data_IF_053931486131
#
_entry.id   IF_053931486131
#
_cell.length_a   1.000
_cell.length_b   1.000
_cell.length_c   1.000
_cell.angle_alpha   90.00
_cell.angle_beta   90.00
_cell.angle_gamma   90.00
#
_symmetry.space_group_name_H-M   'P 1'
#
loop_
_entity.id
_entity.type
_entity.pdbx_description
1 polymer ?
#
# COMPACT_ATOMS: atom_id res chain seq x y z
N UNK A 1 0.68 9.94 -10.45
CA UNK A 1 1.31 8.63 -10.47
C UNK A 1 0.76 8.65 -12.18
N UNK A 2 1.53 7.94 -12.81
CA UNK A 2 1.31 7.85 -14.44
C UNK A 2 -0.39 7.00 -14.18
N UNK A 3 -0.57 7.06 -15.63
CA UNK A 3 -1.63 6.15 -15.47
C UNK A 3 -1.61 4.92 -16.88
N UNK A 4 -2.42 3.87 -16.60
CA UNK A 4 -1.70 3.05 -17.65
C UNK A 4 -3.65 2.69 -18.46
N UNK A 5 -3.37 3.05 -20.07
CA UNK A 5 -4.89 3.00 -20.68
C UNK A 5 -5.47 1.53 -20.84
N UNK A 6 -5.66 0.99 -21.62
CA UNK A 6 -5.99 -0.63 -21.78
C UNK A 6 -7.02 -0.60 -23.03
N UNK A 7 -6.69 -1.35 -24.22
CA UNK A 7 -6.81 -1.33 -25.64
C UNK A 7 -8.54 -1.88 -25.18
N UNK A 8 -8.86 -1.27 -26.34
CA UNK A 8 -10.56 -1.86 -26.13
C UNK A 8 -11.19 -3.06 -26.46
N UNK A 9 -10.38 -4.20 -26.02
CA UNK A 9 -10.57 -5.61 -26.52
C UNK A 9 -11.95 -5.48 -26.23
N UNK A 10 -12.67 -5.77 -25.42
CA UNK A 10 -13.96 -5.98 -24.73
C UNK A 10 -14.82 -4.96 -24.06
N UNK A 11 -15.66 -4.47 -24.25
CA UNK A 11 -16.65 -3.57 -23.55
C UNK A 11 -16.36 -3.14 -22.06
N UNK A 12 -15.83 -3.75 -21.43
CA UNK A 12 -15.04 -3.63 -19.78
C UNK A 12 -13.71 -3.41 -20.26
N UNK A 13 -13.27 -3.24 -20.97
CA UNK A 13 -11.73 -2.50 -21.32
C UNK A 13 -11.82 -1.89 -21.82
N UNK A 14 -12.20 -1.15 -22.53
CA UNK A 14 -12.61 0.17 -23.52
C UNK A 14 -12.59 1.16 -22.57
N UNK A 15 -13.01 1.57 -21.50
CA UNK A 15 -12.88 2.26 -20.62
C UNK A 15 -11.69 2.41 -19.13
N UNK A 16 -11.56 0.88 -19.42
CA UNK A 16 -10.78 0.56 -18.19
C UNK A 16 -9.02 1.67 -17.82
N UNK A 17 -8.82 1.89 -16.56
CA UNK A 17 -7.64 2.63 -16.78
C UNK A 17 -7.13 2.16 -15.27
N UNK A 18 -5.44 1.80 -15.00
CA UNK A 18 -4.55 1.30 -13.93
C UNK A 18 -3.46 2.20 -13.60
N UNK A 19 -3.38 2.21 -12.08
CA UNK A 19 -2.10 2.61 -12.17
C UNK A 19 -0.75 1.90 -12.54
N UNK A 20 -0.27 2.99 -13.30
CA UNK A 20 1.21 2.25 -13.63
C UNK A 20 1.98 2.08 -12.77
N UNK A 21 2.85 0.91 -12.37
CA UNK A 21 3.36 0.63 -11.68
C UNK A 21 5.27 0.72 -11.78
N UNK A 22 5.45 0.81 -12.87
CA UNK A 22 7.12 1.27 -13.28
C UNK A 22 7.69 2.22 -12.14
N UNK A 23 7.52 2.86 -11.32
CA UNK A 23 7.81 3.29 -10.35
C UNK A 23 8.12 2.56 -9.13
N UNK A 24 7.81 2.10 -9.24
CA UNK A 24 8.15 0.57 -8.10
C UNK A 24 9.14 -0.03 -8.17
N UNK A 25 9.97 0.37 -7.14
CA UNK A 25 11.37 -1.02 -7.49
C UNK A 25 11.20 -2.39 -6.93
N UNK A 26 10.44 -2.98 -5.18
CA UNK A 26 10.00 -3.99 -4.78
C UNK A 26 8.85 -4.26 -4.70
N UNK A 27 8.27 -5.23 -5.08
CA UNK A 27 7.61 -5.83 -5.09
C UNK A 27 6.65 -6.53 -3.50
N UNK A 28 7.78 -6.64 -2.99
CA UNK A 28 7.90 -7.31 -1.51
C UNK A 28 8.17 -6.34 -0.49
N UNK A 29 7.46 -6.32 0.77
CA UNK A 29 7.47 -5.71 1.84
C UNK A 29 8.12 -6.10 2.17
N UNK A 30 8.67 -4.94 3.45
CA UNK A 30 9.74 -5.41 3.95
C UNK A 30 8.86 -5.93 5.38
N UNK A 31 9.35 -7.32 5.61
CA UNK A 31 8.16 -8.36 6.70
C UNK A 31 8.19 -7.69 8.05
N UNK A 32 9.44 -6.68 8.50
CA UNK A 32 9.70 -6.37 9.69
C UNK A 32 8.56 -5.04 10.18
N UNK A 33 8.18 -4.33 9.02
CA UNK A 33 7.28 -3.37 9.00
C UNK A 33 5.99 -3.51 8.25
N UNK A 34 5.40 -4.96 8.63
CA UNK A 34 4.23 -5.02 8.08
C UNK A 34 3.46 -5.67 9.40
N UNK A 35 2.22 -5.55 9.23
CA UNK A 35 1.30 -5.89 10.47
C UNK A 35 0.52 -6.64 9.55
N UNK A 36 -0.56 -7.49 10.37
CA UNK A 36 -1.89 -7.87 9.91
C UNK A 36 -2.98 -6.90 9.78
N UNK A 37 -3.76 -6.96 9.12
CA UNK A 37 -4.89 -5.71 9.48
C UNK A 37 -6.33 -6.77 9.34
N UNK A 38 -6.43 -7.43 10.49
CA UNK A 38 -7.84 -7.69 10.22
C UNK A 38 -9.14 -7.35 9.86
N UNK A 39 -10.42 -8.04 9.07
CA UNK A 39 -11.64 -7.66 8.89
C UNK A 39 -12.79 -8.22 8.52
N UNK A 40 -13.28 -7.80 9.65
CA UNK A 40 -14.75 -9.03 9.73
C UNK A 40 -15.77 -8.70 8.67
N UNK A 41 -15.77 -7.71 8.03
CA UNK A 41 -17.15 -7.08 7.14
C UNK A 41 -17.93 -7.40 7.45
N UNK A 42 -18.41 -6.52 8.67
CA UNK A 42 -19.75 -6.90 8.94
C UNK A 42 -20.26 -8.13 9.64
N UNK A 43 -19.51 -9.41 9.02
CA UNK A 43 -19.98 -10.64 9.66
C UNK A 43 -19.99 -11.25 11.34
N UNK A 44 -20.61 -11.93 11.68
CA UNK A 44 -20.92 -12.04 12.91
C UNK A 44 -20.09 -13.82 13.10
N UNK A 45 -19.65 -14.95 14.54
CA UNK A 45 -19.21 -15.39 14.50
C UNK A 45 -19.87 -16.93 13.64
N UNK A 46 -20.50 -16.52 13.47
CA UNK A 46 -21.88 -17.40 12.24
C UNK A 46 -21.38 -17.33 10.91
N UNK A 47 -21.04 -16.43 10.14
CA UNK A 47 -20.31 -15.74 9.29
C UNK A 47 -21.88 -15.04 8.66
N UNK A 48 -22.92 -14.36 9.06
CA UNK A 48 -23.67 -13.82 8.97
C UNK A 48 -23.91 -12.33 8.58
N UNK A 49 -24.17 -11.51 8.06
CA UNK A 49 -24.11 -10.47 7.68
C UNK A 49 -24.80 -9.74 9.38
N UNK A 50 -24.58 -8.73 9.69
CA UNK A 50 -24.79 -8.76 11.16
C UNK A 50 -24.73 -7.07 10.81
N UNK A 51 -24.03 -6.41 10.49
CA UNK A 51 -23.80 -4.79 9.66
C UNK A 51 -23.44 -4.81 8.41
N UNK A 52 -24.44 -3.83 7.98
CA UNK A 52 -24.71 -3.85 6.13
C UNK A 52 -23.65 -2.90 6.48
N UNK A 53 -22.99 -2.35 5.04
CA UNK A 53 -21.98 -1.46 4.52
C UNK A 53 -20.88 -1.59 5.41
N UNK A 54 -19.90 -2.84 5.42
CA UNK A 54 -18.98 -2.69 6.18
C UNK A 54 -17.75 -3.28 5.40
N UNK A 55 -18.00 -3.03 3.78
CA UNK A 55 -16.97 -3.89 2.87
C UNK A 55 -16.51 -5.21 2.89
N UNK A 56 -15.65 -5.26 2.90
CA UNK A 56 -14.84 -6.55 2.51
C UNK A 56 -13.40 -6.79 1.08
N UNK A 57 -13.36 -8.14 0.60
CA UNK A 57 -12.26 -7.88 -0.08
C UNK A 57 -10.76 -8.49 0.07
N UNK A 58 -10.05 -8.51 -0.86
CA UNK A 58 -8.80 -8.74 -1.06
C UNK A 58 -8.35 -8.48 0.60
N UNK A 59 -7.78 -9.48 1.39
CA UNK A 59 -6.54 -9.53 2.49
C UNK A 59 -5.53 -8.33 2.38
N UNK A 60 -5.38 -7.24 3.03
CA UNK A 60 -4.61 -6.17 2.95
C UNK A 60 -3.46 -6.14 4.20
N UNK A 61 -2.23 -6.08 4.11
CA UNK A 61 -1.33 -5.82 5.07
C UNK A 61 -1.06 -4.01 5.46
N UNK A 62 -1.37 -3.97 6.76
CA UNK A 62 -0.98 -2.68 7.36
C UNK A 62 1.01 -2.64 7.05
N UNK A 63 0.93 -1.04 6.26
CA UNK A 63 2.28 -0.56 6.39
C UNK A 63 2.33 0.46 7.98
N UNK A 64 3.66 -0.22 8.76
CA UNK A 64 3.99 0.91 9.71
C UNK A 64 4.54 2.26 8.71
N UNK A 65 3.81 3.31 9.05
CA UNK A 65 4.44 4.85 7.96
C UNK A 65 5.07 5.84 9.18
N UNK A 66 5.68 6.25 9.03
CA UNK A 66 5.90 7.50 9.61
C UNK A 66 6.12 8.89 8.86
N UNK A 67 4.92 9.46 9.43
CA UNK A 67 4.79 10.44 8.62
C UNK A 67 5.09 11.94 8.32
N UNK A 68 6.41 11.92 9.44
CA UNK A 68 7.27 13.23 9.97
C UNK A 68 8.31 12.68 10.20
N UNK A 69 9.57 12.68 9.17
CA UNK A 69 11.04 12.61 9.86
C UNK A 69 11.22 13.96 10.57
N UNK A 70 12.14 13.76 11.83
CA UNK A 70 12.82 14.84 12.19
C UNK A 70 13.30 15.79 11.11
N UNK A 71 13.23 16.86 11.49
CA UNK A 71 13.93 18.45 10.85
C UNK A 71 15.67 18.15 10.92
N UNK A 72 15.95 18.21 10.06
CA UNK A 72 17.55 18.01 9.96
C UNK A 72 18.48 16.75 9.82
N UNK A 73 16.98 15.29 9.26
CA UNK A 73 17.54 14.25 9.26
C UNK A 73 17.99 13.75 7.84
N UNK A 74 19.15 13.77 7.43
CA UNK A 74 19.24 13.20 6.30
C UNK A 74 19.00 11.42 5.87
N UNK A 75 18.37 11.31 5.28
CA UNK A 75 17.92 9.84 4.85
C UNK A 75 18.37 9.24 3.09
N UNK A 76 18.64 8.07 3.25
CA UNK A 76 18.65 7.49 1.90
C UNK A 76 17.24 6.75 1.51
N UNK A 77 17.00 6.97 0.44
CA UNK A 77 15.49 6.27 -0.17
C UNK A 77 16.53 4.73 -0.71
N UNK A 78 15.61 3.66 -0.21
CA UNK A 78 16.64 2.90 -0.89
C UNK A 78 15.26 1.78 -1.65
N UNK A 79 14.41 1.72 -1.26
CA UNK A 79 13.49 1.16 -2.30
C UNK A 79 12.17 2.07 -2.41
N UNK A 80 10.97 1.85 -3.14
CA UNK A 80 9.69 2.24 -3.38
C UNK A 80 8.95 1.16 -3.24
N UNK A 81 7.92 1.49 -2.66
CA UNK A 81 7.18 -0.01 -2.35
C UNK A 81 5.41 0.63 -2.97
N UNK A 82 4.92 -0.59 -2.76
CA UNK A 82 3.46 -0.31 -3.24
C UNK A 82 2.86 -0.74 -1.82
N UNK A 83 1.54 0.34 -1.38
CA UNK A 83 0.64 0.67 -0.06
C UNK A 83 -0.47 0.23 -0.82
N UNK A 84 -1.43 -1.19 -0.60
CA UNK A 84 -2.83 -0.92 -0.96
C UNK A 84 -3.77 -0.54 0.07
N UNK A 85 -3.04 0.13 0.96
CA UNK A 85 -3.91 1.03 2.19
C UNK A 85 -4.15 2.52 2.01
N UNK A 86 -3.40 3.43 0.59
CA UNK A 86 -3.55 4.54 0.20
C UNK A 86 -2.78 4.91 -1.40
N UNK A 87 -2.92 5.76 -1.66
CA UNK A 87 -3.01 5.77 -3.32
C UNK A 87 -1.99 6.39 -3.45
N UNK A 88 -0.93 6.88 -2.72
CA UNK A 88 0.57 7.37 -2.48
C UNK A 88 1.15 6.13 -2.59
N UNK A 89 2.67 6.40 -3.47
CA UNK A 89 3.84 5.35 -3.17
C UNK A 89 4.51 4.97 -1.64
N UNK A 90 5.03 4.05 -0.88
CA UNK A 90 6.17 4.49 -0.09
C UNK A 90 7.49 4.16 0.29
N UNK A 91 7.90 5.10 0.50
CA UNK A 91 9.75 4.98 0.53
C UNK A 91 9.90 4.51 1.82
N UNK A 92 11.42 3.11 1.44
CA UNK A 92 11.76 2.83 2.75
C UNK A 92 13.45 3.18 2.40
N UNK A 93 13.36 4.59 3.96
CA UNK A 93 14.50 5.13 3.83
C UNK A 93 15.42 4.09 4.87
N UNK A 94 16.08 4.39 4.81
CA UNK A 94 17.68 4.20 5.80
C UNK A 94 18.31 5.22 6.24
N UNK A 95 18.57 5.03 7.34
CA UNK A 95 18.87 6.24 7.73
C UNK A 95 20.63 6.14 7.64
N UNK A 96 20.87 6.55 7.67
CA UNK A 96 22.05 6.67 7.28
C UNK A 96 22.91 5.91 8.63
N UNK A 97 22.43 6.11 9.41
CA UNK A 97 22.43 5.38 11.15
C UNK A 97 21.87 4.46 11.72
N UNK A 98 22.43 3.21 10.78
CA UNK A 98 22.25 1.54 10.98
C UNK A 98 20.76 1.46 11.37
N UNK A 99 19.46 1.94 11.33
CA UNK A 99 18.34 1.27 11.73
C UNK A 99 17.79 1.88 10.90
N UNK A 100 16.84 0.73 9.86
CA UNK A 100 15.85 0.82 9.21
C UNK A 100 14.66 1.88 9.89
N UNK A 101 14.21 3.24 9.13
CA UNK A 101 13.30 3.91 9.76
C UNK A 101 11.70 3.32 8.91
N UNK A 102 10.73 3.49 9.50
CA UNK A 102 9.31 3.27 9.04
C UNK A 102 9.23 4.03 8.06
N UNK A 103 8.63 3.31 7.16
CA UNK A 103 8.16 3.80 5.38
C UNK A 103 7.47 5.32 5.17
N UNK A 104 8.01 5.90 4.61
CA UNK A 104 7.66 7.13 4.64
C UNK A 104 6.89 7.40 3.10
N UNK A 105 5.52 7.59 3.07
CA UNK A 105 4.62 8.38 1.71
C UNK A 105 5.55 9.21 0.79
N UNK A 106 5.29 8.51 -0.12
CA UNK A 106 6.37 9.64 -1.45
C UNK A 106 5.50 10.81 -1.62
#
# INVERSE_FOLDING_TARGET
>A
MPIKAYNPTTPARRGMTSQDLSEITTRKPLKSLVKSKKQNAGRNNTGRITVRHRGGGVKRHYRLVNHRLAPGLTVTVEEIEYDPNRSARIARXXXXSTRSLPLHPC
#
